data_IF_789631105288
#
_entry.id   IF_789631105288
#
_cell.length_a   1.000
_cell.length_b   1.000
_cell.length_c   1.000
_cell.angle_alpha   90.00
_cell.angle_beta   90.00
_cell.angle_gamma   90.00
#
_symmetry.space_group_name_H-M   'P 1'
#
loop_
_entity.id
_entity.type
_entity.pdbx_description
1 polymer ?
#
# COMPACT_ATOMS: atom_id res chain seq x y z
N UNK A 1 13.68 -44.73 7.91
CA UNK A 1 13.42 -43.92 8.75
C UNK A 1 12.84 -42.52 8.22
N UNK A 2 11.85 -41.92 8.25
CA UNK A 2 11.77 -40.46 8.04
C UNK A 2 11.75 -39.56 9.19
N UNK A 3 12.54 -38.50 9.88
CA UNK A 3 12.69 -37.82 10.49
C UNK A 3 11.68 -36.85 10.82
N UNK A 4 10.98 -36.64 11.71
CA UNK A 4 9.84 -35.43 11.28
C UNK A 4 10.31 -34.48 12.84
N UNK A 5 9.79 -33.40 12.78
CA UNK A 5 10.21 -32.28 13.45
C UNK A 5 9.19 -31.68 13.99
N UNK A 6 8.29 -32.29 15.36
CA UNK A 6 6.94 -31.39 15.53
C UNK A 6 7.36 -30.16 16.56
N UNK A 7 7.25 -28.70 15.79
CA UNK A 7 7.05 -27.53 16.78
C UNK A 7 5.78 -26.41 16.41
N UNK A 8 5.51 -25.97 17.83
CA UNK A 8 4.03 -24.92 17.20
C UNK A 8 4.67 -23.54 16.84
N UNK A 9 6.16 -23.36 17.47
CA UNK A 9 6.82 -21.99 16.68
C UNK A 9 8.33 -22.43 16.76
N UNK A 10 8.59 -21.40 15.91
CA UNK A 10 10.09 -21.08 15.56
C UNK A 10 10.50 -19.45 16.09
N UNK A 11 10.54 -19.69 17.09
CA UNK A 11 11.44 -18.55 17.44
C UNK A 11 12.66 -17.64 17.18
N UNK A 12 13.15 -16.53 17.19
CA UNK A 12 14.28 -15.98 17.84
C UNK A 12 14.91 -15.81 19.29
N UNK A 13 16.30 -16.00 19.34
CA UNK A 13 16.46 -16.07 20.58
C UNK A 13 16.65 -14.98 21.62
N UNK A 14 15.67 -14.06 21.47
CA UNK A 14 14.87 -13.09 22.47
C UNK A 14 13.70 -13.41 22.72
N UNK A 15 13.02 -14.36 22.14
CA UNK A 15 11.81 -15.10 22.65
C UNK A 15 10.23 -14.30 21.40
N UNK A 16 11.06 -13.82 20.09
CA UNK A 16 10.42 -13.24 19.21
C UNK A 16 9.97 -14.00 18.35
N UNK A 17 8.49 -14.29 17.99
CA UNK A 17 7.97 -15.60 17.30
C UNK A 17 8.62 -15.01 15.46
N UNK A 18 8.98 -15.93 14.80
CA UNK A 18 9.33 -15.61 13.46
C UNK A 18 7.91 -16.58 12.29
N UNK A 19 8.11 -17.77 13.13
CA UNK A 19 6.83 -18.37 12.46
C UNK A 19 6.11 -19.26 13.87
N UNK A 20 4.75 -19.16 13.55
CA UNK A 20 3.76 -19.98 14.12
C UNK A 20 2.92 -21.30 13.56
N UNK A 21 2.42 -22.75 13.95
CA UNK A 21 1.66 -23.23 13.05
C UNK A 21 0.72 -23.91 14.32
N UNK A 22 -0.62 -23.36 13.82
CA UNK A 22 -1.64 -23.60 14.27
C UNK A 22 -2.27 -25.08 14.37
N UNK A 23 -3.30 -25.58 14.86
CA UNK A 23 -3.40 -26.62 15.23
C UNK A 23 -4.46 -27.93 14.19
N UNK A 24 -4.31 -26.55 13.11
CA UNK A 24 -4.81 -27.12 11.58
C UNK A 24 -3.16 -27.05 10.82
N UNK A 25 -2.27 -26.91 11.25
CA UNK A 25 -1.15 -27.35 9.91
C UNK A 25 -1.28 -25.83 9.64
N UNK A 26 -1.87 -24.65 9.74
CA UNK A 26 -1.41 -23.41 9.06
C UNK A 26 -0.21 -23.02 9.43
N UNK A 27 0.35 -22.46 8.47
CA UNK A 27 1.61 -21.25 9.16
C UNK A 27 1.64 -20.05 9.11
N UNK A 28 1.55 -19.14 10.13
CA UNK A 28 2.05 -17.75 9.94
C UNK A 28 3.21 -17.25 10.32
N UNK A 29 3.04 -15.81 9.71
CA UNK A 29 4.84 -15.04 9.58
C UNK A 29 3.89 -13.75 11.01
N UNK A 30 3.92 -13.55 12.19
CA UNK A 30 3.56 -12.87 13.25
C UNK A 30 4.24 -11.55 13.18
N UNK A 31 5.54 -11.55 12.45
CA UNK A 31 6.18 -10.57 12.43
C UNK A 31 6.35 -9.52 11.08
N UNK A 32 6.17 -10.63 10.33
CA UNK A 32 5.91 -9.99 9.33
C UNK A 32 5.67 -8.54 8.52
N UNK A 33 6.03 -7.21 7.88
CA UNK A 33 5.51 -6.15 7.77
C UNK A 33 4.32 -6.74 6.53
N UNK A 34 3.35 -5.51 7.43
CA UNK A 34 2.36 -6.05 6.04
C UNK A 34 1.21 -4.72 6.81
N UNK A 35 0.58 -4.76 5.59
CA UNK A 35 -0.96 -3.77 6.35
C UNK A 35 -1.86 -3.12 5.29
N UNK A 36 -2.77 -2.84 5.65
CA UNK A 36 -4.44 -2.62 4.91
C UNK A 36 -4.86 -1.12 5.33
N UNK A 37 -4.87 0.06 4.72
CA UNK A 37 -5.72 0.58 4.92
C UNK A 37 -6.75 1.42 4.05
N UNK A 38 -8.04 1.50 4.54
CA UNK A 38 -9.25 2.35 3.65
C UNK A 38 -9.34 3.74 3.62
N UNK A 39 -9.83 4.44 2.34
CA UNK A 39 -10.16 5.88 2.81
C UNK A 39 -11.35 6.36 3.83
N UNK A 40 -10.80 6.47 4.78
CA UNK A 40 -12.35 7.47 6.32
C UNK A 40 -13.17 8.17 5.28
N UNK A 41 -13.09 8.76 4.45
CA UNK A 41 -14.23 9.72 4.29
C UNK A 41 -13.78 10.22 2.35
N UNK A 42 -15.03 10.23 1.63
CA UNK A 42 -15.44 11.04 0.52
C UNK A 42 -14.06 12.14 0.37
N UNK A 43 -13.38 11.47 -0.14
CA UNK A 43 -12.25 13.09 -0.83
C UNK A 43 -12.00 13.60 -1.81
N UNK A 44 -12.04 15.08 -2.02
CA UNK A 44 -12.03 15.73 -3.31
C UNK A 44 -10.52 15.60 -4.09
N UNK A 45 -9.85 15.21 -5.00
CA UNK A 45 -9.19 15.01 -5.47
C UNK A 45 -8.81 16.27 -6.30
N UNK A 46 -7.55 17.13 -5.96
CA UNK A 46 -7.31 18.13 -6.39
C UNK A 46 -7.23 18.28 -7.97
N UNK A 47 -7.81 19.29 -8.82
CA UNK A 47 -7.33 19.40 -9.74
C UNK A 47 -6.16 19.90 -9.98
N UNK A 48 -4.87 19.31 -10.78
CA UNK A 48 -3.44 19.63 -10.82
C UNK A 48 -2.77 18.48 -11.00
N UNK A 49 -1.59 19.03 -11.97
CA UNK A 49 -0.40 18.35 -11.74
C UNK A 49 0.18 17.66 -10.83
N UNK A 50 0.89 16.50 -10.26
CA UNK A 50 1.51 16.28 -9.58
C UNK A 50 1.20 16.59 -7.89
N UNK A 51 -0.05 16.37 -8.09
CA UNK A 51 -0.52 16.40 -6.60
C UNK A 51 -0.36 15.03 -6.09
N UNK A 52 0.99 15.42 -5.02
CA UNK A 52 0.76 13.89 -4.01
C UNK A 52 -0.33 14.02 -3.35
N UNK A 53 -1.37 12.95 -2.86
CA UNK A 53 -2.11 12.77 -2.23
C UNK A 53 -1.64 11.81 -1.14
N UNK A 54 -1.00 12.83 -0.28
CA UNK A 54 -0.49 13.23 1.40
C UNK A 54 -1.75 13.03 1.82
N UNK A 55 -2.58 12.34 2.13
CA UNK A 55 -3.99 12.15 2.33
C UNK A 55 -3.52 12.48 3.89
N UNK A 56 -3.53 13.37 4.58
CA UNK A 56 -3.02 13.57 5.50
C UNK A 56 -3.59 11.95 6.68
N UNK A 57 -2.64 11.22 7.82
CA UNK A 57 -3.37 9.99 8.11
C UNK A 57 -4.78 9.86 8.66
N UNK A 58 -5.43 10.95 9.07
CA UNK A 58 -6.70 11.55 9.32
C UNK A 58 -8.04 10.73 8.01
N UNK A 59 -7.20 10.71 6.76
CA UNK A 59 -7.77 10.07 5.88
C UNK A 59 -7.77 8.94 5.66
N UNK A 60 -6.99 8.34 6.26
CA UNK A 60 -7.69 6.78 6.18
C UNK A 60 -7.27 6.12 7.28
N UNK A 61 -8.46 5.18 7.42
CA UNK A 61 -8.48 4.01 8.62
C UNK A 61 -7.54 2.39 8.31
N UNK A 62 -7.02 2.59 9.34
CA UNK A 62 -6.33 1.30 9.22
C UNK A 62 -7.44 -0.13 9.45
N UNK A 63 -6.79 -0.58 8.21
CA UNK A 63 -7.72 -2.11 9.04
C UNK A 63 -6.38 -2.80 10.09
N UNK A 64 -5.30 -3.43 9.30
CA UNK A 64 -4.33 -3.62 10.16
C UNK A 64 -3.11 -3.14 10.01
N UNK A 65 -1.91 -2.99 10.16
CA UNK A 65 -0.62 -2.45 10.56
C UNK A 65 0.33 -3.15 11.40
N UNK A 66 1.24 -4.21 10.42
CA UNK A 66 2.32 -5.06 11.42
C UNK A 66 3.63 -4.05 11.12
N UNK A 67 3.93 -3.97 12.42
CA UNK A 67 5.40 -3.39 11.65
C UNK A 67 5.15 -1.66 11.57
N UNK A 68 4.10 -1.18 11.75
CA UNK A 68 4.20 0.22 11.68
C UNK A 68 4.21 0.80 10.38
N UNK A 69 3.85 0.00 8.92
CA UNK A 69 4.46 0.63 7.73
C UNK A 69 3.41 1.74 7.47
N UNK A 70 2.92 2.18 7.61
CA UNK A 70 1.74 3.01 7.42
C UNK A 70 1.41 4.32 8.18
N UNK A 71 1.53 5.22 8.59
CA UNK A 71 1.23 6.46 8.99
C UNK A 71 0.99 7.88 7.78
N UNK A 72 0.36 8.58 8.64
CA UNK A 72 0.35 10.60 7.82
C UNK A 72 0.22 9.98 6.35
N UNK A 73 -0.35 8.77 5.75
CA UNK A 73 -0.32 8.85 4.44
C UNK A 73 0.64 8.38 3.92
N UNK A 74 1.75 7.76 4.00
CA UNK A 74 2.42 7.38 3.44
C UNK A 74 2.86 6.11 3.67
N UNK A 75 3.51 5.24 3.04
CA UNK A 75 4.64 3.78 3.28
C UNK A 75 5.20 4.08 3.97
N UNK A 76 6.34 3.50 5.19
CA UNK A 76 7.47 3.61 5.71
C UNK A 76 8.23 2.41 5.69
N UNK A 77 9.16 1.88 5.22
CA UNK A 77 9.10 0.39 5.00
C UNK A 77 10.18 0.47 6.93
N UNK A 78 9.82 -0.51 7.49
CA UNK A 78 10.45 -0.92 8.91
C UNK A 78 11.75 -1.79 8.76
N UNK A 79 11.64 -2.48 7.89
CA UNK A 79 12.95 -3.49 7.90
C UNK A 79 13.40 -3.34 5.82
N UNK A 80 14.30 -2.95 5.73
CA UNK A 80 14.55 -3.56 4.13
C UNK A 80 14.06 -4.74 3.63
N UNK A 81 13.81 -4.54 2.63
CA UNK A 81 13.69 -6.44 1.86
C UNK A 81 12.68 -5.69 0.21
N UNK A 82 11.83 -6.88 -0.04
CA UNK A 82 11.49 -6.61 -1.42
C UNK A 82 9.83 -6.60 -0.75
N UNK A 83 8.91 -5.47 -1.31
CA UNK A 83 7.76 -5.27 -0.84
C UNK A 83 6.50 -5.54 -2.10
N UNK A 84 5.92 -6.04 -1.68
CA UNK A 84 4.76 -6.01 -3.12
C UNK A 84 3.32 -4.73 -2.26
N UNK A 85 3.16 -3.71 -2.98
CA UNK A 85 2.08 -2.34 -2.34
C UNK A 85 1.08 -2.60 -3.55
N UNK A 86 -0.12 -2.58 -3.24
CA UNK A 86 -0.99 -2.07 -4.15
C UNK A 86 -2.04 -0.96 -3.38
N UNK A 87 -1.76 0.10 -4.72
CA UNK A 87 -2.98 1.14 -4.33
C UNK A 87 -4.20 0.91 -5.35
N UNK A 88 -5.45 1.34 -4.72
CA UNK A 88 -6.11 1.37 -5.53
C UNK A 88 -7.20 2.36 -5.19
N UNK A 89 -7.78 3.31 -6.15
CA UNK A 89 -8.41 4.32 -6.14
C UNK A 89 -9.94 4.34 -6.91
N UNK A 90 -10.98 4.13 -6.54
CA UNK A 90 -12.18 4.30 -6.78
C UNK A 90 -12.74 5.99 -6.60
N UNK A 91 -13.04 6.81 -7.81
CA UNK A 91 -13.18 7.52 -7.97
C UNK A 91 -14.74 7.94 -8.81
N UNK A 92 -15.44 8.96 -8.73
CA UNK A 92 -16.59 9.85 -9.76
C UNK A 92 -15.70 11.01 -10.23
N UNK A 93 -15.27 11.22 -11.46
CA UNK A 93 -14.80 12.15 -12.45
C UNK A 93 -15.87 12.58 -12.88
N UNK A 94 -15.98 14.56 -12.92
CA UNK A 94 -16.37 15.26 -13.70
C UNK A 94 -16.61 14.27 -15.18
N UNK A 95 -17.93 14.65 -15.73
CA UNK A 95 -17.61 14.58 -17.26
C UNK A 95 -16.77 15.76 -18.15
N UNK A 96 -15.64 14.61 -18.94
CA UNK A 96 -14.32 15.59 -19.57
C UNK A 96 -13.42 15.49 -18.92
N UNK A 97 -13.40 15.40 -17.54
CA UNK A 97 -12.26 14.84 -16.48
C UNK A 97 -11.36 13.72 -16.47
N UNK A 98 -10.46 13.63 -16.52
CA UNK A 98 -9.48 12.46 -16.44
C UNK A 98 -8.75 12.72 -14.91
N UNK A 99 -8.27 11.04 -14.56
CA UNK A 99 -7.49 11.18 -13.39
C UNK A 99 -6.80 9.63 -13.21
N UNK A 100 -5.85 9.81 -12.74
CA UNK A 100 -5.09 9.11 -12.10
C UNK A 100 -4.28 8.81 -11.57
N UNK A 101 -3.68 7.82 -10.59
CA UNK A 101 -3.43 7.38 -9.54
C UNK A 101 -1.82 6.82 -9.64
N UNK A 102 -1.14 7.05 -9.10
CA UNK A 102 0.53 7.08 -8.65
C UNK A 102 0.93 6.37 -7.60
N UNK A 103 2.33 5.78 -7.20
CA UNK A 103 3.04 5.75 -6.47
C UNK A 103 4.31 6.41 -6.93
N UNK A 104 5.08 6.86 -5.80
CA UNK A 104 6.29 7.81 -5.82
C UNK A 104 7.27 8.33 -4.15
N UNK A 105 8.42 7.71 -4.01
CA UNK A 105 9.10 7.78 -2.71
C UNK A 105 10.84 7.76 -3.09
N UNK A 106 11.24 8.41 -1.78
CA UNK A 106 12.31 8.00 -2.04
C UNK A 106 12.94 6.80 -1.79
N UNK A 107 12.22 5.82 -1.79
CA UNK A 107 12.39 4.38 -1.56
C UNK A 107 13.02 3.82 -3.43
N UNK A 108 12.19 4.45 -4.09
CA UNK A 108 11.72 3.90 -6.04
C UNK A 108 12.76 4.83 -6.27
N UNK A 109 14.54 4.90 -6.01
CA UNK A 109 15.50 5.21 -6.97
C UNK A 109 16.09 4.21 -7.83
N UNK A 110 15.47 4.00 -8.79
CA UNK A 110 16.00 3.19 -10.08
C UNK A 110 15.49 3.78 -10.83
N UNK A 111 16.82 3.19 -11.66
CA UNK A 111 17.13 3.15 -13.12
C UNK A 111 16.02 2.73 -14.02
N UNK A 112 15.04 2.36 -13.86
CA UNK A 112 13.87 2.09 -14.61
C UNK A 112 12.36 3.08 -14.21
N UNK A 113 12.43 4.54 -13.27
CA UNK A 113 11.74 5.87 -13.41
C UNK A 113 10.52 4.85 -13.22
N UNK A 114 9.99 3.96 -12.20
CA UNK A 114 8.46 3.66 -11.52
C UNK A 114 8.11 5.16 -10.82
N UNK A 115 8.84 6.21 -10.86
CA UNK A 115 8.69 7.40 -9.88
C UNK A 115 7.30 7.66 -10.53
N UNK A 116 6.44 7.22 -11.69
CA UNK A 116 5.15 7.49 -12.05
C UNK A 116 4.47 6.86 -12.98
N UNK A 117 3.98 5.64 -11.82
CA UNK A 117 2.78 4.93 -12.38
C UNK A 117 1.78 5.66 -12.43
N UNK A 118 1.20 6.11 -13.77
CA UNK A 118 0.39 6.75 -14.27
C UNK A 118 -1.04 5.74 -14.88
N UNK A 119 -2.01 5.87 -14.41
CA UNK A 119 -3.28 5.27 -15.21
C UNK A 119 -3.78 6.57 -15.32
N UNK A 120 -4.60 6.34 -16.67
CA UNK A 120 -5.62 7.78 -17.20
C UNK A 120 -6.80 7.29 -17.82
N UNK A 121 -7.91 7.47 -17.16
CA UNK A 121 -9.17 7.39 -17.82
C UNK A 121 -10.16 8.06 -18.03
N UNK A 122 -10.81 8.87 -18.83
CA UNK A 122 -11.58 9.89 -19.10
C UNK A 122 -12.83 9.57 -18.33
N UNK A 123 -13.21 10.97 -18.01
CA UNK A 123 -14.45 10.85 -16.85
C UNK A 123 -15.72 10.91 -17.99
N UNK A 124 -16.21 10.58 -16.51
CA UNK A 124 -17.68 10.40 -16.68
C UNK A 124 -18.90 9.47 -15.89
N UNK A 125 -17.95 9.13 -15.49
CA UNK A 125 -19.06 7.22 -14.72
C UNK A 125 -17.81 7.59 -13.71
N UNK A 126 -18.03 6.38 -12.63
CA UNK A 126 -17.34 6.06 -11.71
C UNK A 126 -16.03 5.07 -12.00
N UNK A 127 -15.15 5.37 -11.61
CA UNK A 127 -13.53 4.63 -12.19
C UNK A 127 -13.18 3.92 -11.04
N UNK A 128 -12.01 2.86 -11.31
CA UNK A 128 -11.27 2.61 -10.73
C UNK A 128 -9.69 2.33 -10.95
N UNK A 129 -8.63 2.01 -10.41
CA UNK A 129 -7.15 2.33 -11.04
C UNK A 129 -6.25 1.30 -9.81
N UNK A 130 -6.54 0.68 -10.43
CA UNK A 130 -5.40 -0.34 -9.08
C UNK A 130 -3.49 -0.23 -9.73
N UNK A 131 -2.70 -0.23 -8.93
CA UNK A 131 -1.75 -0.14 -9.38
C UNK A 131 -0.53 -1.10 -8.22
N UNK A 132 -0.04 -1.96 -8.79
CA UNK A 132 0.67 -2.73 -8.22
C UNK A 132 2.12 -2.88 -8.31
N UNK A 133 3.00 -2.70 -7.25
CA UNK A 133 4.58 -2.41 -7.83
C UNK A 133 5.17 -4.02 -6.56
N UNK A 134 6.21 -4.19 -7.03
CA UNK A 134 7.29 -4.93 -6.05
C UNK A 134 8.07 -3.65 -6.33
N UNK A 135 8.99 -3.23 -4.92
CA UNK A 135 10.04 -2.43 -4.76
C UNK A 135 10.70 -3.06 -3.54
N UNK A 136 11.80 -3.03 -3.84
CA UNK A 136 13.05 -3.13 -3.32
C UNK A 136 13.62 -2.15 -2.28
N UNK A 137 13.20 -1.93 -0.93
CA UNK A 137 13.19 -0.89 -0.20
C UNK A 137 14.23 -0.88 1.03
N UNK A 138 15.16 0.10 1.03
CA UNK A 138 16.04 -0.11 2.30
C UNK A 138 15.18 0.10 3.68
N UNK A 139 15.64 -0.05 4.80
CA UNK A 139 14.68 0.29 5.68
C UNK A 139 14.77 2.18 6.20
N UNK A 140 13.24 2.13 6.42
CA UNK A 140 13.64 4.03 6.96
C UNK A 140 13.03 4.78 5.67
N UNK A 141 12.79 4.02 4.33
CA UNK A 141 12.58 5.01 2.77
C UNK A 141 11.00 4.69 3.02
N UNK A 142 10.65 5.86 2.52
CA UNK A 142 8.87 6.07 2.10
C UNK A 142 8.68 5.61 0.99
N UNK A 143 7.35 5.47 0.69
CA UNK A 143 6.42 5.48 0.07
C UNK A 143 5.09 6.36 -0.42
N UNK A 144 4.93 7.96 -1.24
CA UNK A 144 3.83 7.97 -1.52
C UNK A 144 2.60 7.75 -2.20
N UNK A 145 1.51 7.96 -2.09
CA UNK A 145 0.65 7.60 -2.65
C UNK A 145 -0.18 9.15 -3.48
N UNK A 146 -0.11 8.76 -4.79
CA UNK A 146 -0.53 10.38 -5.49
C UNK A 146 -1.87 10.48 -6.38
N UNK A 147 -2.13 11.10 -6.56
CA UNK A 147 -3.23 11.57 -7.74
C UNK A 147 -3.09 12.33 -8.51
N UNK A 148 -3.31 12.58 -10.01
CA UNK A 148 -3.49 13.40 -10.75
C UNK A 148 -4.78 13.06 -11.65
N UNK A 149 -5.48 14.79 -11.40
CA UNK A 149 -6.25 15.25 -12.11
C UNK A 149 -6.90 16.32 -13.74
N UNK A 150 -7.85 16.41 -14.25
CA UNK A 150 -8.09 17.46 -14.45
C UNK A 150 -9.88 17.61 -13.98
N UNK A 151 -9.82 18.69 -13.41
CA UNK A 151 -11.35 19.01 -13.18
C UNK A 151 -11.78 18.11 -11.86
N UNK A 152 -12.87 18.63 -11.36
CA UNK A 152 -13.30 17.67 -10.14
C UNK A 152 -13.86 16.48 -9.90
N UNK A 153 -13.09 15.25 -8.85
CA UNK A 153 -13.36 14.01 -8.86
C UNK A 153 -13.23 14.12 -7.56
N UNK A 154 -13.99 12.97 -6.82
CA UNK A 154 -14.09 12.44 -5.56
C UNK A 154 -13.80 11.08 -5.81
N UNK A 155 -12.61 11.25 -4.76
CA UNK A 155 -12.04 9.86 -4.31
C UNK A 155 -13.32 8.98 -3.07
N UNK A 156 -13.49 7.71 -3.24
CA UNK A 156 -15.04 7.13 -2.76
C UNK A 156 -14.39 6.25 -1.85
N UNK A 157 -14.78 5.91 -0.90
CA UNK A 157 -14.50 4.90 0.09
C UNK A 157 -14.61 3.71 0.07
N UNK A 158 -15.85 3.54 -0.92
CA UNK A 158 -16.11 1.75 -1.36
C UNK A 158 -15.45 1.36 -1.80
N UNK A 159 -13.85 2.10 -2.80
CA UNK A 159 -13.10 1.40 -3.30
C UNK A 159 -11.62 1.91 -3.18
N UNK A 160 -11.57 2.69 -2.59
CA UNK A 160 -10.48 3.20 -2.21
C UNK A 160 -9.51 2.43 -0.74
N UNK A 161 -8.52 2.05 -1.20
CA UNK A 161 -7.66 1.37 -0.56
C UNK A 161 -5.86 1.51 -0.73
N UNK A 162 -5.40 0.76 0.42
CA UNK A 162 -3.96 0.76 -0.03
C UNK A 162 -3.56 -0.78 1.17
N UNK A 163 -2.75 -1.45 0.51
CA UNK A 163 -2.21 -2.53 1.33
C UNK A 163 -0.69 -3.01 0.63
N UNK A 164 0.05 -3.51 1.36
CA UNK A 164 0.86 -4.08 1.51
C UNK A 164 1.79 -5.34 1.93
N UNK A 165 2.87 -5.78 1.74
CA UNK A 165 3.36 -7.10 2.52
C UNK A 165 4.84 -6.82 2.28
N UNK A 166 5.87 -7.37 2.94
CA UNK A 166 7.01 -7.74 2.99
C UNK A 166 7.03 -9.24 2.31
N UNK A 167 7.64 -9.53 1.25
CA UNK A 167 7.78 -10.80 0.60
C UNK A 167 9.48 -11.08 0.77
N UNK A 168 10.07 -10.54 1.11
CA UNK A 168 11.33 -11.42 1.19
C UNK A 168 12.41 -10.00 1.89
#
# INVERSE_FOLDING_TARGET
>A
MASELHVDAIKHSGGTSAMTIDSSGRMTLPAQPRFLVTLSSNTTVPDGHDQDWSVSAASWTEKFDVGGCFGSGLFTSPVAGVYHITYQMYCNPSAGSYIGAGMNGTAITDTYGLTNLWHFQAGGNDTGFTHTALVDVAAGKTIQFGTYGNGSSTARTDGTFIYGYKIA
#
